data_IF_870792774191
#
_entry.id   IF_870792774191
#
_cell.length_a   1.000
_cell.length_b   1.000
_cell.length_c   1.000
_cell.angle_alpha   90.00
_cell.angle_beta   90.00
_cell.angle_gamma   90.00
#
_symmetry.space_group_name_H-M   'P 1'
#
loop_
_entity.id
_entity.type
_entity.pdbx_description
1 polymer ?
#
# COMPACT_ATOMS: atom_id res chain seq x y z
N UNK A 1 2.47 2.95 24.99
CA UNK A 1 3.16 3.46 25.06
C UNK A 1 2.73 4.54 24.04
N UNK A 2 3.17 5.97 24.05
CA UNK A 2 2.61 7.05 23.22
C UNK A 2 2.61 6.93 22.20
N UNK A 3 1.98 6.89 21.09
CA UNK A 3 2.37 6.41 19.60
C UNK A 3 3.28 7.57 19.06
N UNK A 4 4.50 6.63 18.63
CA UNK A 4 5.69 7.43 17.96
C UNK A 4 4.80 8.31 16.53
N UNK A 5 5.58 9.40 16.78
CA UNK A 5 5.74 10.72 16.02
C UNK A 5 6.32 10.08 14.64
N UNK A 6 6.09 9.29 13.49
CA UNK A 6 7.26 8.88 12.60
C UNK A 6 7.25 10.01 11.41
N UNK A 7 8.67 10.12 10.78
CA UNK A 7 8.49 10.89 9.92
C UNK A 7 8.38 10.34 8.43
N UNK A 8 8.59 9.40 8.28
CA UNK A 8 7.86 8.22 7.01
C UNK A 8 6.31 8.48 6.90
N UNK A 9 5.34 8.03 7.91
CA UNK A 9 4.26 7.54 7.65
C UNK A 9 3.63 9.09 7.46
N UNK A 10 3.85 10.03 8.26
CA UNK A 10 3.77 11.52 7.96
C UNK A 10 3.91 12.03 6.58
N UNK A 11 5.09 11.87 6.24
CA UNK A 11 5.57 12.21 4.73
C UNK A 11 4.77 11.46 3.73
N UNK A 12 4.46 10.38 3.68
CA UNK A 12 3.52 9.25 2.56
C UNK A 12 2.33 10.04 2.57
N UNK A 13 1.43 10.23 3.87
CA UNK A 13 0.04 10.67 4.25
C UNK A 13 -0.13 11.83 3.48
N UNK A 14 0.90 13.18 3.67
CA UNK A 14 1.40 14.04 2.81
C UNK A 14 0.77 14.26 1.54
N UNK A 15 2.35 13.15 1.08
CA UNK A 15 2.49 12.92 -0.46
C UNK A 15 1.44 12.19 -1.15
N UNK A 16 0.23 11.22 -0.02
CA UNK A 16 -1.01 10.44 -1.07
C UNK A 16 -1.80 11.65 -0.93
N UNK A 17 -1.58 12.61 0.03
CA UNK A 17 -2.98 13.68 0.02
C UNK A 17 -2.97 14.51 -0.68
N UNK A 18 -1.37 14.70 -1.57
CA UNK A 18 -1.23 15.79 -2.37
C UNK A 18 -2.10 15.65 -3.92
N UNK A 19 -2.17 17.06 -4.28
CA UNK A 19 -2.26 17.46 -5.66
C UNK A 19 -1.58 16.46 -6.86
N UNK A 20 -0.49 16.56 -6.69
CA UNK A 20 0.98 16.09 -7.36
C UNK A 20 0.95 14.37 -7.33
N UNK A 21 0.39 13.94 -6.44
CA UNK A 21 -0.52 12.40 -6.55
C UNK A 21 -1.21 12.04 -6.75
N UNK A 22 -2.54 13.31 -6.84
CA UNK A 22 -3.11 12.92 -7.41
C UNK A 22 -3.44 12.66 -9.34
N UNK A 23 -2.55 13.53 -9.36
CA UNK A 23 -2.23 13.79 -10.99
C UNK A 23 -1.65 12.53 -11.33
N UNK A 24 -0.91 11.77 -10.75
CA UNK A 24 -0.19 9.99 -11.28
C UNK A 24 -1.26 9.72 -11.27
N UNK A 25 -2.31 9.60 -10.48
CA UNK A 25 -3.79 8.69 -10.66
C UNK A 25 -4.47 9.03 -11.83
N UNK A 26 -4.67 10.23 -11.86
CA UNK A 26 -5.66 10.94 -13.30
C UNK A 26 -4.71 10.29 -14.70
N UNK A 27 -3.63 10.95 -14.55
CA UNK A 27 -2.76 10.36 -16.04
C UNK A 27 -2.68 8.83 -15.91
N UNK A 28 -2.43 8.05 -15.13
CA UNK A 28 -2.77 6.63 -15.36
C UNK A 28 -4.22 6.32 -15.42
N UNK A 29 -5.52 6.40 -14.80
CA UNK A 29 -6.34 6.41 -15.73
C UNK A 29 -6.80 6.64 -16.62
N UNK A 30 -6.42 7.81 -17.15
CA UNK A 30 -6.48 8.20 -18.75
C UNK A 30 -5.76 7.42 -19.56
N UNK A 31 -4.59 6.95 -19.58
CA UNK A 31 -3.90 6.47 -19.99
C UNK A 31 -4.78 5.21 -20.23
N UNK A 32 -5.14 4.28 -19.21
CA UNK A 32 -5.93 3.13 -19.22
C UNK A 32 -7.11 3.22 -19.85
N UNK A 33 -8.24 4.40 -20.28
CA UNK A 33 -9.24 4.85 -20.80
C UNK A 33 -8.56 4.52 -22.27
N UNK A 34 -7.76 5.26 -22.28
CA UNK A 34 -7.08 5.82 -24.05
C UNK A 34 -6.71 4.46 -24.60
N UNK A 35 -5.89 3.44 -23.90
CA UNK A 35 -5.86 2.02 -24.62
C UNK A 35 -7.13 1.38 -24.80
N UNK A 36 -7.70 1.12 -23.86
CA UNK A 36 -9.18 0.57 -24.08
C UNK A 36 -9.99 0.96 -25.53
N UNK A 37 -9.97 2.18 -25.48
CA UNK A 37 -10.38 3.23 -26.81
C UNK A 37 -10.01 2.92 -28.00
N UNK A 38 -8.49 2.96 -27.84
CA UNK A 38 -7.45 2.55 -28.99
C UNK A 38 -7.82 1.05 -29.73
N UNK A 39 -7.89 0.26 -28.73
CA UNK A 39 -8.33 -1.19 -28.74
C UNK A 39 -9.33 -1.56 -29.16
N UNK A 40 -10.39 -1.19 -28.77
CA UNK A 40 -11.70 -1.14 -29.63
C UNK A 40 -11.96 -0.60 -30.96
N UNK A 41 -11.33 0.78 -31.36
CA UNK A 41 -11.05 1.28 -32.78
C UNK A 41 -10.53 -0.06 -33.67
N UNK A 42 -9.36 -0.34 -32.92
CA UNK A 42 -8.34 -1.41 -33.55
C UNK A 42 -9.17 -2.72 -34.29
N UNK A 43 -10.31 -3.67 -32.83
CA UNK A 43 -11.08 -4.58 -33.24
C UNK A 43 -11.84 -4.24 -34.34
N UNK A 44 -12.61 -2.78 -33.85
CA UNK A 44 -13.74 -1.98 -35.07
C UNK A 44 -13.25 -2.23 -36.66
N UNK A 45 -11.90 -1.80 -36.99
CA UNK A 45 -11.29 -1.98 -38.04
C UNK A 45 -11.08 -3.32 -38.56
N UNK A 46 -10.65 -4.30 -37.66
CA UNK A 46 -10.53 -5.59 -38.70
C UNK A 46 -11.60 -6.75 -38.08
N UNK A 47 -12.86 -6.26 -38.54
CA UNK A 47 -13.94 -7.19 -38.16
C UNK A 47 -13.80 -8.51 -38.89
N UNK A 48 -13.70 -9.46 -38.17
CA UNK A 48 -13.85 -10.84 -38.82
C UNK A 48 -15.47 -10.72 -39.10
N UNK A 49 -15.68 -11.76 -40.73
CA UNK A 49 -16.94 -12.08 -41.20
C UNK A 49 -18.42 -12.23 -40.37
N UNK A 50 -17.79 -13.12 -39.73
CA UNK A 50 -18.52 -14.20 -37.97
C UNK A 50 -18.84 -13.46 -37.64
N UNK A 51 -18.43 -11.83 -36.90
CA UNK A 51 -18.25 -10.93 -35.96
C UNK A 51 -19.36 -10.67 -35.12
N UNK A 52 -20.59 -10.46 -36.07
CA UNK A 52 -21.74 -10.03 -35.47
C UNK A 52 -22.52 -11.41 -35.27
N UNK A 53 -22.29 -12.44 -36.08
CA UNK A 53 -22.71 -13.80 -35.14
C UNK A 53 -22.43 -14.12 -34.01
N UNK A 54 -21.46 -13.67 -33.64
CA UNK A 54 -20.91 -14.32 -31.73
C UNK A 54 -21.95 -13.60 -30.58
N UNK A 55 -22.31 -14.40 -29.86
CA UNK A 55 -22.80 -14.10 -28.24
C UNK A 55 -22.36 -12.42 -28.21
N UNK A 56 -23.71 -11.80 -28.00
CA UNK A 56 -23.20 -10.44 -27.34
C UNK A 56 -22.00 -10.04 -26.13
N UNK A 57 -21.58 -10.96 -25.52
CA UNK A 57 -20.49 -11.08 -24.50
C UNK A 57 -19.31 -11.34 -25.21
N UNK A 58 -19.27 -11.59 -26.70
CA UNK A 58 -17.87 -11.41 -27.40
C UNK A 58 -17.93 -10.55 -27.84
N UNK A 59 -18.62 -9.16 -28.03
CA UNK A 59 -18.45 -8.65 -28.81
C UNK A 59 -17.96 -6.94 -28.60
N UNK A 60 -16.76 -6.95 -28.66
CA UNK A 60 -16.60 -5.81 -27.43
C UNK A 60 -17.36 -4.21 -27.37
N UNK A 61 -17.93 -4.07 -28.72
CA UNK A 61 -18.16 -2.74 -29.17
C UNK A 61 -19.84 -2.83 -28.43
N UNK A 62 -20.36 -3.88 -28.05
CA UNK A 62 -21.56 -3.57 -27.76
C UNK A 62 -21.18 -4.22 -26.18
N UNK A 63 -20.42 -4.77 -24.81
CA UNK A 63 -20.30 -5.06 -23.83
C UNK A 63 -19.06 -3.66 -23.43
N UNK A 64 -17.57 -3.60 -24.23
CA UNK A 64 -16.98 -2.51 -23.76
C UNK A 64 -17.74 -0.81 -24.32
N UNK A 65 -17.73 -0.80 -25.36
CA UNK A 65 -18.44 0.31 -26.28
C UNK A 65 -19.41 0.65 -25.76
N UNK A 66 -20.17 0.45 -25.19
CA UNK A 66 -21.81 0.74 -24.67
C UNK A 66 -21.82 0.71 -23.16
N UNK A 67 -21.08 0.25 -22.33
CA UNK A 67 -21.38 -0.02 -20.58
C UNK A 67 -19.86 0.22 -20.37
N UNK A 68 -18.70 -0.50 -20.82
CA UNK A 68 -17.48 -0.10 -19.85
C UNK A 68 -16.74 1.16 -19.88
N UNK A 69 -16.48 1.26 -21.58
CA UNK A 69 -16.52 2.66 -21.40
C UNK A 69 -16.81 3.66 -21.54
N UNK A 70 -18.67 3.91 -21.60
CA UNK A 70 -19.11 4.90 -20.99
C UNK A 70 -18.50 5.53 -19.37
N UNK A 71 -18.89 4.40 -18.53
CA UNK A 71 -18.74 4.25 -17.17
C UNK A 71 -17.22 4.86 -17.23
N UNK A 72 -16.40 4.59 -18.11
CA UNK A 72 -14.81 5.00 -17.72
C UNK A 72 -14.15 6.19 -18.09
N UNK A 73 -15.01 6.59 -19.24
CA UNK A 73 -15.04 8.41 -19.50
C UNK A 73 -15.82 9.10 -18.34
N UNK A 74 -17.03 8.74 -18.16
CA UNK A 74 -17.39 9.64 -16.69
C UNK A 74 -16.51 9.86 -15.71
N UNK A 75 -15.75 8.34 -14.82
CA UNK A 75 -14.77 8.15 -14.08
C UNK A 75 -13.78 9.41 -14.35
N UNK A 76 -13.17 9.10 -15.73
CA UNK A 76 -12.09 10.57 -15.86
C UNK A 76 -12.52 11.38 -15.63
N UNK A 77 -13.56 11.60 -16.04
CA UNK A 77 -14.24 13.61 -16.17
C UNK A 77 -14.00 13.80 -14.85
N UNK A 78 -15.19 12.71 -13.56
CA UNK A 78 -14.84 13.09 -12.43
C UNK A 78 -13.77 13.08 -11.70
N UNK A 79 -12.73 12.77 -11.90
CA UNK A 79 -11.12 12.55 -11.66
C UNK A 79 -10.46 13.89 -12.35
N UNK A 80 -10.83 14.45 -13.47
CA UNK A 80 -10.39 15.74 -14.13
C UNK A 80 -10.41 16.76 -13.28
N UNK A 81 -11.91 16.93 -12.93
CA UNK A 81 -12.79 18.19 -12.36
C UNK A 81 -12.23 17.64 -10.79
N UNK A 82 -12.15 17.04 -9.58
CA UNK A 82 -11.39 16.63 -8.54
C UNK A 82 -9.99 17.49 -8.66
N UNK A 83 -8.90 16.63 -9.40
CA UNK A 83 -7.65 17.45 -9.88
C UNK A 83 -7.63 18.92 -9.90
N UNK A 84 -9.05 19.40 -10.68
CA UNK A 84 -9.02 20.85 -10.83
C UNK A 84 -9.25 21.36 -9.35
N UNK A 85 -10.31 20.74 -8.40
CA UNK A 85 -10.85 21.47 -7.32
C UNK A 85 -9.90 21.33 -6.33
N UNK A 86 -8.90 20.32 -6.22
CA UNK A 86 -7.75 20.13 -5.49
C UNK A 86 -6.74 21.16 -5.72
N UNK A 87 -6.39 21.52 -7.13
CA UNK A 87 -5.72 23.01 -7.64
C UNK A 87 -6.38 23.85 -6.70
N UNK A 88 -7.71 24.02 -6.82
CA UNK A 88 -7.88 25.17 -5.86
C UNK A 88 -8.20 25.13 -4.47
N UNK A 89 -7.83 24.39 -3.71
CA UNK A 89 -7.59 24.05 -2.35
C UNK A 89 -9.23 23.19 -1.62
N UNK A 90 -9.94 22.39 -2.47
CA UNK A 90 -11.18 21.90 -2.29
C UNK A 90 -10.51 20.50 -2.14
N UNK A 91 -9.83 20.03 -0.65
CA UNK A 91 -9.44 19.09 -0.06
C UNK A 91 -9.93 17.79 -0.37
N UNK A 92 -11.53 17.76 -0.09
CA UNK A 92 -12.47 16.29 -0.23
C UNK A 92 -12.81 16.04 -1.50
N UNK A 93 -12.45 17.20 -2.19
CA UNK A 93 -11.98 16.82 -3.49
C UNK A 93 -10.96 15.03 -3.67
N UNK A 94 -10.17 15.22 -3.30
CA UNK A 94 -9.34 13.31 -3.02
C UNK A 94 -10.37 12.26 -2.97
N UNK A 95 -11.36 12.17 -2.08
CA UNK A 95 -12.50 11.04 -2.24
C UNK A 95 -13.03 10.52 -3.40
N UNK A 96 -12.80 11.29 -4.03
CA UNK A 96 -12.88 10.81 -5.99
C UNK A 96 -11.83 9.55 -6.36
N UNK A 97 -11.02 9.81 -5.67
CA UNK A 97 -9.92 8.52 -6.21
C UNK A 97 -10.38 7.33 -6.32
N UNK A 98 -11.45 6.97 -4.91
CA UNK A 98 -11.67 5.79 -4.90
C UNK A 98 -12.92 5.49 -6.32
N UNK A 99 -13.84 6.11 -7.08
CA UNK A 99 -14.19 5.86 -7.98
C UNK A 99 -13.34 4.54 -8.89
N UNK A 100 -12.13 5.12 -8.95
CA UNK A 100 -10.95 4.12 -9.93
C UNK A 100 -11.43 2.89 -9.43
N UNK A 101 -10.94 2.53 -8.50
CA UNK A 101 -11.04 1.15 -8.38
C UNK A 101 -12.39 0.72 -8.35
N UNK A 102 -13.46 0.97 -8.18
CA UNK A 102 -15.38 0.49 -8.28
C UNK A 102 -15.40 0.57 -9.67
N UNK A 103 -14.95 1.86 -10.68
CA UNK A 103 -15.04 1.41 -12.30
C UNK A 103 -14.62 -0.12 -12.52
N UNK A 104 -12.95 -0.01 -11.95
CA UNK A 104 -12.40 -1.13 -12.41
C UNK A 104 -13.15 -2.76 -11.28
N UNK A 105 -13.49 -2.67 -10.18
CA UNK A 105 -14.50 -3.40 -10.12
C UNK A 105 -15.44 -3.93 -10.49
N UNK A 106 -16.29 -3.40 -11.08
CA UNK A 106 -17.16 -3.16 -12.12
C UNK A 106 -17.13 -4.06 -14.11
N UNK A 107 -15.83 -3.51 -14.35
CA UNK A 107 -15.14 -4.18 -15.31
C UNK A 107 -14.88 -5.14 -15.38
N UNK A 108 -13.90 -5.73 -14.04
CA UNK A 108 -13.17 -6.60 -14.21
C UNK A 108 -13.60 -7.93 -13.53
N UNK A 109 -15.36 -8.07 -13.24
CA UNK A 109 -16.24 -8.69 -12.86
C UNK A 109 -17.03 -9.61 -13.94
N UNK A 110 -17.62 -8.26 -15.12
CA UNK A 110 -18.32 -9.16 -15.78
C UNK A 110 -17.97 -8.69 -17.23
N UNK A 111 -16.37 -8.00 -17.32
CA UNK A 111 -16.22 -7.76 -18.88
C UNK A 111 -14.85 -8.21 -18.93
N UNK A 112 -14.26 -8.68 -19.41
CA UNK A 112 -12.65 -9.41 -19.67
C UNK A 112 -12.37 -8.46 -20.16
N UNK A 113 -10.83 -8.21 -20.68
CA UNK A 113 -9.84 -7.36 -21.51
C UNK A 113 -9.75 -8.36 -22.48
N UNK A 114 -9.90 -9.67 -22.69
CA UNK A 114 -9.15 -10.54 -23.01
C UNK A 114 -9.23 -10.16 -25.21
N UNK A 115 -10.50 -9.44 -25.33
CA UNK A 115 -10.77 -9.10 -26.29
C UNK A 115 -9.57 -8.40 -26.93
N UNK A 116 -9.26 -7.70 -26.34
CA UNK A 116 -7.86 -6.51 -26.58
C UNK A 116 -6.69 -6.93 -27.39
N UNK A 117 -6.42 -6.08 -28.55
CA UNK A 117 -4.95 -6.75 -29.18
C UNK A 117 -3.85 -6.07 -28.59
N UNK A 118 -2.95 -6.80 -28.30
CA UNK A 118 -1.38 -6.14 -28.61
C UNK A 118 -1.05 -5.00 -29.63
N UNK A 119 -0.43 -3.78 -29.73
CA UNK A 119 0.08 -3.18 -27.60
C UNK A 119 -1.00 -3.04 -26.67
N UNK A 120 -2.28 -3.17 -27.31
CA UNK A 120 -3.53 -2.10 -26.47
C UNK A 120 -3.22 -2.79 -25.01
N UNK A 121 -3.51 -4.03 -25.28
CA UNK A 121 -3.98 -4.71 -23.65
C UNK A 121 -2.87 -5.06 -23.41
N UNK A 122 -1.40 -5.02 -23.34
CA UNK A 122 -0.42 -4.44 -22.20
C UNK A 122 -0.45 -2.73 -21.55
N UNK A 123 -1.07 -1.74 -22.46
CA UNK A 123 -1.04 -0.60 -22.25
C UNK A 123 -2.12 -0.50 -20.99
N UNK A 124 -3.45 -1.14 -21.37
CA UNK A 124 -3.85 -1.29 -20.44
C UNK A 124 -4.11 -1.77 -19.12
N UNK A 125 -3.18 -3.11 -18.99
CA UNK A 125 -2.89 -3.31 -18.28
C UNK A 125 -2.03 -2.60 -16.96
N UNK A 126 -1.15 -1.72 -17.79
CA UNK A 126 -0.07 -0.57 -17.29
C UNK A 126 -0.81 -0.24 -16.57
N UNK A 127 -1.12 0.72 -17.06
CA UNK A 127 -2.00 1.70 -16.88
C UNK A 127 -3.43 1.62 -15.23
N UNK A 128 -3.80 0.52 -15.65
CA UNK A 128 -4.66 -0.05 -14.70
C UNK A 128 -4.19 -0.31 -13.39
N UNK A 129 -3.10 -1.22 -13.05
CA UNK A 129 -1.90 -1.47 -11.87
C UNK A 129 -1.69 -0.43 -11.51
N UNK A 130 -1.27 0.99 -12.18
CA UNK A 130 -0.55 1.76 -11.36
C UNK A 130 -1.67 2.92 -11.09
N UNK A 131 -2.88 2.99 -11.91
CA UNK A 131 -4.34 3.93 -11.47
C UNK A 131 -4.76 3.13 -9.82
N UNK A 132 -5.16 1.88 -10.08
CA UNK A 132 -5.44 0.97 -9.18
C UNK A 132 -4.17 0.99 -7.58
N UNK A 133 -3.41 0.97 -8.10
CA UNK A 133 -2.24 1.56 -6.48
C UNK A 133 -2.79 2.81 -6.07
N UNK A 134 -2.86 3.96 -7.06
CA UNK A 134 -2.90 5.36 -6.74
C UNK A 134 -3.99 5.52 -6.44
N UNK A 135 -5.00 5.16 -6.40
CA UNK A 135 -5.89 5.31 -5.85
C UNK A 135 -6.46 4.79 -4.79
N UNK A 136 -5.57 3.06 -4.53
CA UNK A 136 -6.36 2.73 -3.17
C UNK A 136 -5.42 3.88 -2.58
N UNK A 137 -3.93 3.92 -2.63
CA UNK A 137 -3.21 4.87 -1.24
C UNK A 137 -3.76 5.81 -1.20
N UNK A 138 -4.37 6.80 -1.89
CA UNK A 138 -5.20 7.83 -1.71
C UNK A 138 -6.72 7.29 -0.96
N UNK A 139 -7.64 7.05 -1.28
CA UNK A 139 -8.55 6.08 -0.27
C UNK A 139 -8.40 5.73 1.05
N UNK A 140 -7.10 4.65 1.32
CA UNK A 140 -6.75 4.71 2.51
C UNK A 140 -6.16 5.90 3.41
N UNK A 141 -5.41 6.64 2.65
CA UNK A 141 -5.05 8.12 3.48
C UNK A 141 -6.44 9.45 3.90
N UNK A 142 -7.24 8.89 2.72
CA UNK A 142 -8.56 10.21 3.47
C UNK A 142 -9.74 9.31 3.81
N UNK A 143 -10.02 8.32 3.68
CA UNK A 143 -11.41 7.49 4.42
C UNK A 143 -11.55 6.22 5.02
N UNK A 144 -10.35 5.17 4.61
CA UNK A 144 -10.29 3.94 5.17
C UNK A 144 -9.83 3.49 5.93
N UNK A 145 -7.98 4.74 6.27
CA UNK A 145 -7.00 4.10 7.66
C UNK A 145 -6.02 3.25 6.95
N UNK A 146 -5.05 3.50 7.67
CA UNK A 146 -4.18 2.89 7.06
C UNK A 146 -3.77 2.12 8.34
N UNK A 147 -3.78 0.00 7.70
CA UNK A 147 -3.47 -0.26 8.78
C UNK A 147 -2.07 -0.17 9.50
N UNK A 148 -1.82 -0.50 10.47
CA UNK A 148 -0.40 -0.32 11.89
C UNK A 148 0.29 -0.61 10.95
N UNK A 149 1.68 -0.16 10.64
CA UNK A 149 3.06 0.03 10.34
C UNK A 149 2.98 -0.42 8.93
N UNK A 150 2.09 -0.14 7.92
CA UNK A 150 1.97 -0.44 6.33
C UNK A 150 2.53 0.97 5.47
N UNK A 151 2.46 2.02 6.71
CA UNK A 151 3.58 3.10 5.97
C UNK A 151 4.78 3.28 7.15
N UNK A 152 5.42 2.44 7.85
CA UNK A 152 6.34 2.15 8.22
C UNK A 152 7.04 1.33 8.41
N UNK A 153 7.08 0.18 9.18
CA UNK A 153 8.50 -1.11 9.12
C UNK A 153 7.54 -1.94 8.69
N UNK A 154 6.55 -2.09 8.05
CA UNK A 154 5.22 -3.28 7.20
C UNK A 154 5.34 -2.70 5.64
N UNK A 155 6.05 -1.71 5.61
CA UNK A 155 5.71 -0.82 4.19
C UNK A 155 6.57 -1.74 2.92
N UNK A 156 5.25 -2.06 1.97
CA UNK A 156 5.60 -2.84 0.95
C UNK A 156 5.89 -1.70 -0.52
N UNK A 157 6.56 -2.20 -1.18
CA UNK A 157 6.90 -1.63 -2.65
C UNK A 157 5.78 -2.01 -3.41
N UNK A 158 5.76 -3.02 -3.53
CA UNK A 158 5.02 -4.06 -4.42
C UNK A 158 2.94 -3.85 -4.44
N UNK A 159 2.77 -3.57 -3.06
CA UNK A 159 1.60 -3.09 -2.71
C UNK A 159 1.29 -1.49 -2.79
N UNK A 160 2.19 -0.54 -2.36
CA UNK A 160 1.98 0.91 -2.17
C UNK A 160 2.79 1.36 -3.62
N UNK A 161 3.47 0.94 -4.10
CA UNK A 161 4.72 1.47 -4.82
C UNK A 161 6.28 2.06 -4.12
N UNK A 162 6.79 2.24 -4.84
CA UNK A 162 8.27 2.50 -4.61
C UNK A 162 8.02 4.08 -3.53
N UNK A 163 8.82 3.64 -2.73
CA UNK A 163 8.85 4.36 -1.23
C UNK A 163 9.68 5.99 -1.39
N UNK A 164 10.73 6.15 -2.66
CA UNK A 164 10.76 7.24 -3.30
C UNK A 164 11.27 8.10 -2.22
N UNK A 165 12.39 8.07 -0.86
CA UNK A 165 12.64 8.71 0.59
C UNK A 165 12.78 9.89 -0.41
N UNK A 166 12.98 10.90 0.56
CA UNK A 166 13.75 12.47 0.38
C UNK A 166 14.86 12.02 0.98
N UNK A 167 15.96 13.15 0.59
CA UNK A 167 17.48 12.74 0.65
C UNK A 167 17.72 12.51 2.57
N UNK A 168 16.55 13.41 3.00
CA UNK A 168 16.80 12.99 4.35
C UNK A 168 14.66 13.49 4.64
N UNK A 169 14.15 13.14 5.80
CA UNK A 169 13.60 12.90 6.27
C UNK A 169 12.89 14.75 6.94
N UNK A 170 11.69 14.86 6.72
CA UNK A 170 11.17 16.28 7.11
C UNK A 170 10.63 16.03 9.41
N UNK A 171 11.35 17.03 9.57
CA UNK A 171 10.90 17.20 10.90
C UNK A 171 9.16 17.42 11.06
N UNK A 172 8.82 16.95 11.89
CA UNK A 172 7.63 17.07 12.45
C UNK A 172 7.17 17.56 14.08
N UNK A 173 6.50 18.10 14.12
CA UNK A 173 5.72 18.42 15.95
C UNK A 173 4.32 18.10 16.00
N UNK A 174 3.66 17.51 16.84
CA UNK A 174 2.57 17.62 17.41
C UNK A 174 2.21 19.10 17.56
N UNK A 175 0.93 19.57 17.65
CA UNK A 175 0.22 20.97 17.83
C UNK A 175 -0.66 20.51 18.94
N UNK A 176 -0.39 20.69 20.06
CA UNK A 176 -1.20 20.55 21.12
C UNK A 176 -2.45 21.24 21.23
N UNK A 177 -2.27 22.28 20.72
CA UNK A 177 -3.13 23.30 20.80
C UNK A 177 -4.65 22.87 19.98
N UNK A 178 -4.25 22.18 18.13
CA UNK A 178 -5.24 21.47 17.69
C UNK A 178 -5.70 20.09 18.14
N UNK A 179 -6.88 19.56 18.60
CA UNK A 179 -6.85 18.43 18.98
C UNK A 179 -8.45 17.99 18.31
N UNK A 180 -8.64 17.15 18.23
CA UNK A 180 -10.09 16.88 17.94
C UNK A 180 -10.44 15.58 18.53
N UNK A 181 -11.40 15.15 19.24
CA UNK A 181 -11.58 13.89 19.37
C UNK A 181 -12.96 12.82 18.00
N UNK A 182 -12.57 11.82 18.71
CA UNK A 182 -14.08 11.10 17.48
C UNK A 182 -15.17 11.55 17.64
N UNK A 183 -15.73 11.72 15.80
CA UNK A 183 -17.41 12.10 15.96
C UNK A 183 -16.97 13.65 16.11
N UNK A 184 -16.03 14.65 16.37
CA UNK A 184 -15.96 15.97 16.68
C UNK A 184 -15.26 16.51 14.86
N UNK A 185 -16.10 17.57 14.83
CA UNK A 185 -15.80 18.12 13.58
C UNK A 185 -14.15 18.59 13.26
N UNK A 186 -13.70 18.28 12.11
CA UNK A 186 -12.38 18.78 11.71
C UNK A 186 -12.36 20.42 11.48
N UNK A 187 -11.52 20.89 12.09
CA UNK A 187 -11.63 22.86 11.61
C UNK A 187 -10.39 22.84 10.94
N UNK A 188 -9.26 22.44 10.63
CA UNK A 188 -8.13 22.37 10.04
C UNK A 188 -7.68 20.95 9.17
N UNK A 189 -7.78 21.31 7.78
CA UNK A 189 -6.90 20.06 6.82
C UNK A 189 -5.48 20.03 7.35
N UNK A 190 -5.09 18.47 7.53
CA UNK A 190 -4.06 17.91 7.84
C UNK A 190 -3.98 16.45 8.17
N UNK A 191 -2.76 16.32 8.49
CA UNK A 191 -2.75 15.00 8.94
C UNK A 191 -2.39 15.28 10.61
N UNK A 192 -3.10 13.57 11.21
CA UNK A 192 -3.65 13.59 12.63
C UNK A 192 -2.77 12.67 13.12
N UNK A 193 -2.23 12.39 14.46
CA UNK A 193 -1.47 11.10 15.22
C UNK A 193 -2.59 10.82 16.30
N UNK A 194 -2.70 9.89 16.26
CA UNK A 194 -3.87 9.31 17.24
C UNK A 194 -3.36 9.24 18.82
N UNK A 195 -3.92 9.51 20.07
CA UNK A 195 -3.26 9.18 21.19
C UNK A 195 -3.55 7.55 21.39
N UNK A 196 -3.92 6.81 20.53
CA UNK A 196 -4.23 5.47 20.52
C UNK A 196 -2.81 4.33 20.09
N UNK A 197 -2.31 3.77 21.24
CA UNK A 197 -1.11 2.70 20.62
C UNK A 197 -1.32 2.02 19.70
N UNK A 198 -0.37 1.46 18.64
CA UNK A 198 -0.39 0.46 17.44
C UNK A 198 -1.37 1.32 16.35
N UNK A 199 -1.70 2.41 16.34
CA UNK A 199 -3.00 3.39 15.20
C UNK A 199 -1.70 4.10 14.54
N UNK A 200 -2.24 4.04 13.11
CA UNK A 200 -1.83 4.95 12.17
C UNK A 200 -2.16 6.05 12.15
N UNK A 201 -1.34 7.15 11.57
CA UNK A 201 -1.97 9.01 11.55
C UNK A 201 -3.08 8.85 10.39
N UNK A 202 -4.09 9.74 10.37
CA UNK A 202 -4.87 9.91 9.12
C UNK A 202 -4.82 11.32 8.29
N UNK A 203 -4.70 11.29 7.67
CA UNK A 203 -5.44 12.48 6.98
C UNK A 203 -6.92 12.79 7.02
N UNK A 204 -6.94 14.15 7.29
CA UNK A 204 -8.52 14.83 7.84
C UNK A 204 -8.83 15.99 6.47
N UNK A 205 -9.80 16.74 5.96
CA UNK A 205 -10.27 17.55 5.62
C UNK A 205 -11.16 18.24 6.20
N UNK A 206 -11.11 20.04 6.13
CA UNK A 206 -12.21 20.88 6.99
C UNK A 206 -13.23 20.38 6.77
N UNK A 207 -14.30 20.65 7.65
CA UNK A 207 -15.66 19.93 7.61
C UNK A 207 -16.16 18.73 7.15
N UNK A 208 -15.26 17.58 7.69
CA UNK A 208 -15.62 16.38 7.95
C UNK A 208 -15.43 15.67 9.32
N UNK A 209 -15.75 14.61 9.88
CA UNK A 209 -15.69 14.32 10.98
C UNK A 209 -14.08 13.09 11.68
N UNK A 210 -13.72 13.27 12.61
CA UNK A 210 -12.83 12.84 12.98
C UNK A 210 -13.18 10.83 13.39
N UNK A 211 -12.67 10.01 12.73
CA UNK A 211 -13.01 8.71 12.92
C UNK A 211 -12.79 7.65 14.20
N UNK A 212 -12.88 6.91 14.51
CA UNK A 212 -12.17 5.62 15.40
C UNK A 212 -10.61 5.59 14.81
N UNK A 213 -10.20 4.97 15.20
CA UNK A 213 -8.67 4.98 15.22
C UNK A 213 -8.69 2.96 15.04
N UNK A 214 -8.40 2.59 13.95
CA UNK A 214 -8.15 1.01 13.94
C UNK A 214 -6.81 0.95 14.52
N UNK A 215 -6.63 -0.49 15.58
CA UNK A 215 -5.75 -0.64 15.78
C UNK A 215 -5.13 -2.01 16.11
N UNK A 216 -3.81 -2.20 16.48
CA UNK A 216 -2.99 -3.51 16.23
C UNK A 216 -3.06 -4.42 14.79
N UNK A 217 -2.53 -5.00 14.74
CA UNK A 217 -2.18 -5.81 13.35
C UNK A 217 -2.60 -7.35 13.62
N UNK A 218 -3.43 -7.79 12.97
CA UNK A 218 -3.48 -9.42 13.35
C UNK A 218 -3.15 -9.72 11.91
N UNK A 219 -1.78 -10.73 11.85
CA UNK A 219 -1.25 -11.39 10.66
C UNK A 219 -1.89 -12.17 9.98
N UNK A 220 -2.85 -13.08 10.55
CA UNK A 220 -3.38 -13.89 9.82
C UNK A 220 -4.63 -13.48 8.95
N UNK A 221 -5.30 -12.39 9.11
CA UNK A 221 -6.47 -11.61 8.24
C UNK A 221 -5.61 -10.44 7.29
N UNK A 222 -4.56 -10.16 8.05
CA UNK A 222 -3.59 -8.57 7.83
C UNK A 222 -4.39 -7.64 8.02
N UNK A 223 -5.44 -7.64 9.24
CA UNK A 223 -5.89 -6.46 9.13
C UNK A 223 -6.11 -5.91 10.52
N UNK A 224 -6.41 -4.89 11.02
CA UNK A 224 -6.50 -4.28 12.50
C UNK A 224 -7.40 -5.27 13.48
N UNK A 225 -7.20 -4.88 14.63
CA UNK A 225 -7.67 -6.01 15.29
C UNK A 225 -8.67 -5.28 15.98
N UNK A 226 -9.22 -4.39 16.27
CA UNK A 226 -9.99 -3.20 17.41
C UNK A 226 -9.60 -1.98 16.32
N UNK A 227 -11.13 -1.11 16.37
CA UNK A 227 -11.43 0.35 16.34
C UNK A 227 -11.82 0.82 17.63
N UNK A 228 -11.05 2.13 18.15
CA UNK A 228 -11.17 2.83 19.03
C UNK A 228 -11.31 4.05 19.53
N UNK A 229 -12.52 4.40 19.67
CA UNK A 229 -12.45 6.29 20.08
C UNK A 229 -11.14 6.59 20.82
N UNK A 230 -10.47 7.86 19.94
CA UNK A 230 -9.60 8.55 20.65
C UNK A 230 -9.22 9.92 20.46
N UNK A 231 -8.56 10.60 20.62
CA UNK A 231 -8.13 12.12 20.12
C UNK A 231 -7.46 11.93 19.36
N UNK A 232 -7.19 13.06 18.49
CA UNK A 232 -6.31 13.16 16.92
C UNK A 232 -5.70 14.16 17.37
N UNK A 233 -3.85 14.47 17.50
CA UNK A 233 -3.66 15.58 17.27
C UNK A 233 -2.83 16.27 16.32
N UNK A 234 -2.89 17.04 15.85
CA UNK A 234 -2.38 18.16 14.72
C UNK A 234 -1.15 17.98 14.86
N UNK A 235 -1.15 17.48 13.19
CA UNK A 235 0.96 17.46 12.76
C UNK A 235 1.52 18.11 12.03
N UNK A 236 2.30 18.99 12.65
CA UNK A 236 3.02 19.95 11.96
C UNK A 236 4.07 19.99 11.01
N UNK A 237 4.49 20.13 9.66
CA UNK A 237 5.69 20.30 9.18
C UNK A 237 6.33 21.23 9.63
N UNK A 238 7.92 21.01 10.56
CA UNK A 238 8.58 22.49 10.78
C UNK A 238 9.83 22.40 10.06
N UNK A 239 10.34 21.34 9.17
CA UNK A 239 11.77 21.93 8.70
C UNK A 239 11.36 20.59 7.28
N UNK A 240 11.63 21.28 5.80
CA UNK A 240 11.81 20.08 4.73
C UNK A 240 12.82 19.31 5.09
N UNK A 241 13.61 19.51 5.87
CA UNK A 241 14.82 18.15 6.38
C UNK A 241 15.61 18.33 7.76
N UNK A 242 16.13 17.18 7.98
CA UNK A 242 16.95 16.83 9.54
C UNK A 242 16.42 16.18 10.42
N UNK A 243 14.91 15.44 10.14
CA UNK A 243 13.79 14.69 10.79
C UNK A 243 14.73 13.31 11.39
N UNK A 244 16.01 13.13 10.94
CA UNK A 244 16.74 11.79 11.57
C UNK A 244 16.10 11.25 10.35
N UNK A 245 16.44 9.62 10.82
CA UNK A 245 16.41 8.57 9.64
C UNK A 245 14.48 8.20 9.84
N UNK A 246 13.27 8.15 9.16
CA UNK A 246 12.45 7.81 9.06
C UNK A 246 12.81 5.83 8.98
N UNK A 247 11.29 5.66 9.25
CA UNK A 247 11.57 4.01 8.95
C UNK A 247 12.26 3.45 8.20
N UNK A 248 12.74 4.04 7.13
CA UNK A 248 12.76 3.48 5.51
C UNK A 248 14.19 2.48 6.36
N UNK A 249 14.49 1.67 4.79
CA UNK A 249 15.23 0.66 4.69
C UNK A 249 16.47 1.58 4.94
N UNK A 250 17.14 1.20 6.22
CA UNK A 250 18.78 1.30 6.52
C UNK A 250 19.53 1.55 4.65
N UNK A 251 20.48 2.23 4.57
CA UNK A 251 21.15 1.85 3.71
C UNK A 251 22.14 0.83 4.62
N UNK A 252 22.57 -0.39 4.25
CA UNK A 252 23.28 -1.68 4.79
C UNK A 252 24.66 -1.55 5.25
N UNK A 253 23.72 -0.78 6.65
CA UNK A 253 25.44 -0.74 7.26
C UNK A 253 24.85 -1.42 8.89
N UNK A 254 25.15 -2.57 8.72
CA UNK A 254 24.98 -3.11 10.73
C UNK A 254 24.12 -3.31 10.70
N UNK A 255 22.61 -3.34 10.76
CA UNK A 255 21.54 -4.77 11.44
C UNK A 255 21.21 -5.82 10.65
N UNK A 256 21.23 -6.69 11.05
CA UNK A 256 21.69 -8.39 10.53
C UNK A 256 20.73 -8.36 9.04
N UNK A 257 21.36 -8.86 8.30
CA UNK A 257 20.38 -9.56 7.11
C UNK A 257 19.70 -10.81 7.93
N UNK A 258 18.11 -11.05 7.19
CA UNK A 258 17.51 -12.33 7.26
C UNK A 258 18.74 -13.17 7.31
N UNK A 259 19.33 -13.95 7.87
CA UNK A 259 20.37 -15.12 7.67
C UNK A 259 19.87 -15.86 6.75
N UNK A 260 20.15 -16.61 5.74
CA UNK A 260 19.92 -17.74 4.71
C UNK A 260 19.86 -18.75 5.76
N UNK A 261 18.95 -19.88 5.44
CA UNK A 261 18.61 -21.17 6.16
C UNK A 261 19.87 -21.93 5.68
N UNK A 262 20.90 -22.38 6.88
CA UNK A 262 21.74 -23.25 6.36
C UNK A 262 21.73 -24.50 6.96
N UNK A 263 21.72 -25.47 5.08
CA UNK A 263 21.50 -26.57 5.18
C UNK A 263 22.27 -27.60 6.16
N UNK A 264 21.92 -29.08 6.68
CA UNK A 264 22.41 -29.27 7.69
C UNK A 264 23.91 -29.99 7.09
N UNK A 265 24.55 -30.49 8.06
CA UNK A 265 26.25 -30.67 7.37
C UNK A 265 27.19 -29.52 6.77
N UNK A 266 26.36 -28.47 6.87
CA UNK A 266 27.26 -26.87 6.41
C UNK A 266 28.02 -25.83 7.98
N UNK A 267 29.03 -25.81 7.65
CA UNK A 267 29.49 -25.07 9.07
C UNK A 267 28.30 -23.83 9.07
N UNK A 268 28.83 -23.73 10.13
CA UNK A 268 27.58 -22.34 10.88
C UNK A 268 28.50 -21.34 10.25
N UNK A 269 27.80 -20.12 9.77
CA UNK A 269 28.20 -19.26 9.26
C UNK A 269 28.67 -17.70 9.89
N UNK A 270 28.11 -17.96 11.42
CA UNK A 270 28.03 -17.37 12.59
C UNK A 270 27.70 -17.94 13.89
N UNK A 271 28.02 -17.35 14.79
CA UNK A 271 28.47 -17.40 16.11
C UNK A 271 27.20 -17.43 17.17
N UNK A 272 25.57 -17.69 17.29
CA UNK A 272 25.17 -18.03 18.40
C UNK A 272 23.77 -18.93 17.73
N UNK A 273 22.29 -18.49 18.79
CA UNK A 273 21.56 -19.36 18.44
C UNK A 273 20.82 -19.62 17.03
N UNK A 274 20.77 -20.75 17.00
CA UNK A 274 19.86 -21.76 15.45
C UNK A 274 19.20 -22.21 16.06
N UNK A 275 17.85 -22.42 15.57
CA UNK A 275 16.92 -23.85 15.29
C UNK A 275 16.72 -24.59 14.29
N UNK A 276 15.80 -25.80 14.14
CA UNK A 276 15.22 -25.92 13.13
C UNK A 276 13.98 -26.65 13.36
N UNK A 277 12.93 -26.34 12.24
CA UNK A 277 11.68 -26.62 12.18
C UNK A 277 11.43 -28.33 12.29
N UNK A 278 12.36 -28.75 12.21
CA UNK A 278 12.75 -30.44 11.64
C UNK A 278 12.53 -30.85 12.86
N UNK A 279 12.92 -30.43 14.12
CA UNK A 279 12.47 -31.36 15.23
C UNK A 279 12.32 -30.19 16.73
N UNK A 280 11.38 -30.59 16.84
CA UNK A 280 11.12 -29.70 18.63
C UNK A 280 12.20 -29.37 19.13
N UNK A 281 12.08 -28.16 20.44
CA UNK A 281 12.70 -27.54 20.86
C UNK A 281 14.29 -28.03 20.51
N UNK A 282 14.78 -27.86 19.66
CA UNK A 282 16.05 -27.84 18.76
C UNK A 282 16.90 -26.76 19.10
N UNK A 283 16.59 -25.79 19.50
CA UNK A 283 17.31 -24.37 19.86
C UNK A 283 18.27 -24.68 20.72
N UNK A 284 19.56 -24.40 19.77
CA UNK A 284 21.02 -24.68 20.02
C UNK A 284 21.91 -23.28 19.43
N UNK A 285 23.26 -23.21 20.64
CA UNK A 285 24.06 -22.11 20.20
C UNK A 285 25.15 -23.25 19.07
N UNK A 286 25.72 -22.40 17.78
CA UNK A 286 26.48 -23.18 17.26
C UNK A 286 27.57 -21.85 17.51
N UNK A 287 28.85 -22.25 17.04
CA UNK A 287 29.93 -21.68 16.97
C UNK A 287 30.33 -21.25 15.44
N UNK A 288 30.65 -20.19 15.20
CA UNK A 288 31.02 -20.11 14.14
C UNK A 288 32.26 -21.59 12.98
N UNK A 289 31.76 -21.77 12.01
CA UNK A 289 32.70 -22.62 11.70
C UNK A 289 32.39 -23.79 12.13
N UNK A 290 31.43 -24.27 13.35
CA UNK A 290 30.77 -25.31 13.68
C UNK A 290 29.75 -26.32 12.37
N UNK A 291 30.19 -27.35 12.51
CA UNK A 291 29.45 -28.14 11.52
C UNK A 291 27.86 -28.22 12.06
N UNK A 292 26.56 -27.93 11.38
CA UNK A 292 25.43 -27.73 11.44
C UNK A 292 25.34 -29.51 11.21
N UNK A 293 24.62 -29.96 12.61
CA UNK A 293 23.96 -31.86 12.31
C UNK A 293 22.65 -31.78 11.63
N UNK A 294 22.42 -32.87 11.06
CA UNK A 294 21.42 -33.35 10.34
C UNK A 294 20.63 -33.88 11.80
N UNK A 295 19.00 -33.60 11.80
CA UNK A 295 18.37 -33.88 12.92
C UNK A 295 17.75 -35.41 13.08
N UNK A 296 17.26 -35.44 11.73
CA UNK A 296 16.40 -36.32 11.09
C UNK A 296 14.98 -36.48 11.40
N UNK A 297 14.51 -37.02 10.10
CA UNK A 297 12.93 -37.03 10.53
C UNK A 297 12.35 -37.19 9.32
N UNK A 298 10.76 -36.87 9.53
CA UNK A 298 9.72 -37.55 8.26
C UNK A 298 9.52 -36.27 7.32
N UNK A 299 10.29 -34.67 8.20
CA UNK A 299 9.92 -33.92 7.07
C UNK A 299 11.46 -33.42 5.95
N UNK A 300 12.00 -34.16 5.83
CA UNK A 300 13.13 -34.14 4.39
C UNK A 300 14.22 -33.40 5.27
N UNK A 301 14.76 -32.79 4.25
CA UNK A 301 16.17 -32.08 4.65
C UNK A 301 15.92 -31.18 5.54
N UNK A 302 17.18 -31.17 6.74
CA UNK A 302 16.81 -30.27 7.85
C UNK A 302 18.08 -28.87 7.12
N UNK A 303 16.90 -28.00 7.52
CA UNK A 303 17.53 -26.31 7.36
C UNK A 303 17.43 -25.69 8.71
N UNK A 304 18.87 -25.24 9.44
CA UNK A 304 18.63 -24.26 10.58
C UNK A 304 18.56 -22.92 10.17
N UNK A 305 18.28 -22.44 10.90
CA UNK A 305 17.80 -20.97 11.13
C UNK A 305 17.92 -20.28 12.30
N UNK A 306 18.41 -18.72 11.87
CA UNK A 306 18.86 -17.81 13.73
C UNK A 306 17.40 -17.86 13.91
N UNK A 307 18.06 -18.10 15.76
CA UNK A 307 16.57 -17.69 16.56
C UNK A 307 16.48 -16.45 16.57
N UNK A 308 14.97 -16.02 16.46
CA UNK A 308 14.60 -14.68 17.51
C UNK A 308 15.22 -14.39 18.81
N UNK A 309 15.19 -15.56 19.23
CA UNK A 309 15.52 -15.37 20.83
C UNK A 309 17.21 -16.13 20.74
N UNK A 310 18.02 -14.93 20.89
CA UNK A 310 19.72 -15.25 21.41
C UNK A 310 19.64 -15.13 22.22
N UNK A 311 18.62 -15.43 23.75
CA UNK A 311 19.09 -15.63 25.06
C UNK A 311 19.58 -16.95 25.52
N UNK A 312 20.77 -17.14 26.19
CA UNK A 312 20.70 -18.41 27.27
C UNK A 312 19.42 -18.96 27.65
N UNK A 313 19.10 -20.38 27.59
CA UNK A 313 17.90 -20.80 28.28
C UNK A 313 17.89 -20.80 30.04
N UNK A 314 16.94 -20.51 30.37
CA UNK A 314 17.15 -19.95 31.65
C UNK A 314 16.84 -20.83 32.28
N UNK A 315 17.00 -21.57 33.45
CA UNK A 315 17.52 -22.38 34.53
C UNK A 315 16.35 -22.37 35.18
#
# INVERSE_FOLDING_TARGET
MPNPLIPQEIYLLERYSSAEYFKLLRDAFAATVQAAEDGLAEVMRTLPPDYRRRPRWQQPDITWGTVVLPNFRDTLQMVEEAYLALLSGECSAIGIAGNVNTAFAGQGRDYPCDWMPEPFLSRFIEGYRKASTYASNIAFTDQIGWVWGDLTTRYSESDFGPLAPPPTWPVYRLNPKVRVATDEEIQVTGVYLPDADEASAQFFCTGTYATDASTGYDPKTTQNINDVDTVWTLVERVADSGGGSGCGPQGNTDAPKGRPNVPANQPCPESGWWFTPAKPDSRRYFKQGETMPSVGGDYGQTFWQWSPDQSAPKL
#
